data_IF_572689032433
#
_entry.id   IF_572689032433
#
_cell.length_a   1.000
_cell.length_b   1.000
_cell.length_c   1.000
_cell.angle_alpha   90.00
_cell.angle_beta   90.00
_cell.angle_gamma   90.00
#
_symmetry.space_group_name_H-M   'P 1'
#
loop_
_entity.id
_entity.type
_entity.pdbx_description
1 polymer ?
#
# COMPACT_ATOMS: atom_id res chain seq x y z
N UNK A 1 37.06 12.12 -7.36
CA UNK A 1 35.72 12.71 -6.23
C UNK A 1 34.72 11.81 -6.44
N UNK A 2 34.43 11.03 -5.14
CA UNK A 2 33.71 9.96 -5.07
C UNK A 2 32.49 10.29 -5.27
N UNK A 3 31.73 10.03 -5.61
CA UNK A 3 30.17 10.32 -5.54
C UNK A 3 29.29 9.51 -3.68
N UNK A 4 29.34 10.20 -3.12
CA UNK A 4 29.00 9.37 -1.75
C UNK A 4 27.65 9.48 -1.92
N UNK A 5 26.72 8.44 -2.88
CA UNK A 5 25.20 8.53 -2.61
C UNK A 5 25.03 8.25 -1.16
N UNK A 6 24.27 9.45 -1.05
CA UNK A 6 23.67 10.29 0.58
C UNK A 6 22.45 9.07 0.14
N UNK A 7 22.42 7.43 1.01
CA UNK A 7 21.16 7.12 1.35
C UNK A 7 20.83 7.33 2.65
N UNK A 8 19.91 7.40 3.21
CA UNK A 8 19.06 7.15 4.27
C UNK A 8 17.87 6.32 4.69
N UNK A 9 18.08 5.69 5.84
CA UNK A 9 17.01 4.75 6.41
C UNK A 9 15.95 4.89 6.73
N UNK A 10 14.59 4.67 5.50
CA UNK A 10 13.36 5.17 6.22
C UNK A 10 12.53 3.53 6.92
N UNK A 11 11.68 4.21 7.56
CA UNK A 11 10.84 3.48 8.31
C UNK A 11 9.36 3.68 7.53
N UNK A 12 8.41 2.46 7.35
CA UNK A 12 6.84 2.68 6.65
C UNK A 12 6.25 1.85 7.73
N UNK A 13 4.94 2.24 8.28
CA UNK A 13 3.82 1.59 8.99
C UNK A 13 2.95 0.89 7.50
N UNK A 14 3.00 -0.61 8.12
CA UNK A 14 2.21 -1.15 7.04
C UNK A 14 0.63 -1.77 7.80
N UNK A 15 -0.45 -1.94 6.59
CA UNK A 15 -1.64 -1.42 7.26
C UNK A 15 -2.15 -2.65 8.22
N UNK A 16 -1.06 -3.34 8.92
CA UNK A 16 -1.07 -4.04 9.71
C UNK A 16 -0.60 -4.01 11.12
N UNK A 17 0.03 -2.47 11.04
CA UNK A 17 0.62 -1.62 12.29
C UNK A 17 1.85 -2.08 11.84
N UNK A 18 2.50 -3.37 11.52
CA UNK A 18 3.74 -3.80 11.53
C UNK A 18 4.81 -2.47 10.72
N UNK A 19 6.15 -2.13 11.03
CA UNK A 19 7.30 -1.68 10.30
C UNK A 19 7.82 -2.57 9.40
N UNK A 20 8.36 -2.13 8.27
CA UNK A 20 9.41 -2.25 7.01
C UNK A 20 10.18 -1.29 7.12
N UNK A 21 11.88 -1.43 6.93
CA UNK A 21 12.79 -0.50 6.73
C UNK A 21 13.37 -1.06 5.46
N UNK A 22 13.75 0.48 4.73
CA UNK A 22 14.45 0.34 3.35
C UNK A 22 15.06 1.60 3.54
N UNK A 23 16.63 1.11 2.62
CA UNK A 23 17.76 1.77 2.91
C UNK A 23 17.41 2.53 0.86
N UNK A 24 17.24 4.11 1.37
CA UNK A 24 16.88 4.62 -0.23
C UNK A 24 17.68 5.53 -0.48
N UNK A 25 17.96 6.03 -1.62
CA UNK A 25 19.11 6.43 -2.31
C UNK A 25 18.15 8.01 -1.59
N UNK A 26 18.79 9.33 -1.72
CA UNK A 26 17.99 10.35 -1.15
C UNK A 26 17.25 11.22 -2.20
N UNK A 27 17.61 10.90 -3.12
CA UNK A 27 16.59 11.64 -4.67
C UNK A 27 15.75 10.23 -4.70
N UNK A 28 15.24 9.46 -4.64
CA UNK A 28 14.06 8.58 -4.61
C UNK A 28 13.41 8.34 -3.04
N UNK A 29 13.74 8.72 -2.28
CA UNK A 29 12.94 8.88 -0.64
C UNK A 29 11.19 9.34 -1.02
N UNK A 30 11.21 10.69 -1.70
CA UNK A 30 9.79 11.32 -1.32
C UNK A 30 9.00 10.67 -2.41
N UNK A 31 9.68 10.20 -3.32
CA UNK A 31 8.62 8.89 -4.67
C UNK A 31 7.74 7.81 -3.71
N UNK A 32 9.34 7.10 -3.41
CA UNK A 32 9.01 5.69 -2.62
C UNK A 32 8.57 5.97 -1.57
N UNK A 33 8.54 6.75 -1.03
CA UNK A 33 7.50 7.02 0.63
C UNK A 33 6.21 7.65 0.64
N UNK A 34 5.68 7.85 -0.41
CA UNK A 34 4.07 8.07 -1.15
C UNK A 34 3.86 6.68 -1.34
N UNK A 35 3.90 5.10 -0.68
CA UNK A 35 4.05 4.17 -1.38
C UNK A 35 2.16 3.96 -0.62
N UNK A 36 1.70 4.00 -1.89
CA UNK A 36 -0.14 4.07 -1.58
C UNK A 36 -0.28 3.22 -0.22
N UNK A 37 -1.93 4.08 -0.04
CA UNK A 37 -2.64 3.11 0.77
C UNK A 37 -3.05 1.67 0.74
N UNK A 38 -2.35 1.28 -0.08
CA UNK A 38 -2.48 -0.40 -0.07
C UNK A 38 -1.33 -0.83 -0.37
N UNK A 39 -0.68 -1.82 1.03
CA UNK A 39 0.57 -2.40 1.21
C UNK A 39 0.47 -3.99 0.71
N UNK A 40 1.38 -4.66 0.35
CA UNK A 40 1.35 -6.10 0.24
C UNK A 40 0.12 -6.86 0.93
N UNK A 41 0.06 -6.73 2.45
CA UNK A 41 -0.89 -6.96 3.15
C UNK A 41 -2.19 -6.55 2.99
N UNK A 42 -2.27 -5.34 2.39
CA UNK A 42 -3.73 -5.22 2.06
C UNK A 42 -4.47 -5.25 0.64
N UNK A 43 -3.58 -5.42 -0.24
CA UNK A 43 -3.23 -5.59 -1.29
C UNK A 43 -4.47 -6.74 -2.22
N UNK A 44 -5.79 -6.52 -2.53
CA UNK A 44 -6.49 -7.82 -3.13
C UNK A 44 -6.16 -8.92 -3.71
N UNK A 45 -5.06 -8.74 -4.33
CA UNK A 45 -4.55 -9.85 -5.17
C UNK A 45 -3.64 -10.72 -4.29
N UNK A 46 -2.82 -10.02 -3.53
CA UNK A 46 -2.15 -11.10 -2.32
C UNK A 46 -2.53 -11.86 -1.06
N UNK A 47 -3.71 -10.86 -0.87
CA UNK A 47 -4.32 -11.21 0.41
C UNK A 47 -5.56 -12.28 0.01
N UNK A 48 -5.80 -12.09 -1.12
CA UNK A 48 -7.32 -13.06 -1.68
C UNK A 48 -8.26 -12.27 -1.49
N UNK A 49 -8.56 -11.45 -0.43
CA UNK A 49 -9.49 -10.73 0.46
C UNK A 49 -10.12 -9.53 -0.12
N UNK A 50 -11.36 -9.49 -1.06
CA UNK A 50 -11.10 -8.30 -1.83
C UNK A 50 -12.38 -7.34 -0.26
N UNK A 51 -12.02 -6.05 -0.82
CA UNK A 51 -13.51 -5.46 -0.22
C UNK A 51 -14.95 -5.88 -0.62
N UNK A 52 -15.81 -6.43 -0.04
CA UNK A 52 -16.78 -6.46 -1.09
C UNK A 52 -17.86 -5.30 -1.16
N UNK A 53 -17.22 -4.28 -0.93
CA UNK A 53 -18.01 -2.74 -1.73
C UNK A 53 -17.74 -2.25 -2.42
N UNK A 54 -16.51 -2.85 -2.75
CA UNK A 54 -15.87 -1.95 -4.07
C UNK A 54 -16.75 -2.47 -5.61
N UNK A 55 -17.19 -3.10 -5.30
CA UNK A 55 -17.72 -3.41 -6.72
C UNK A 55 -19.28 -3.46 -7.19
N UNK A 56 -19.61 -2.82 -8.45
CA UNK A 56 -20.88 -2.41 -8.71
C UNK A 56 -21.58 -3.79 -8.48
N UNK A 57 -21.39 -4.94 -8.49
CA UNK A 57 -22.10 -6.07 -8.40
C UNK A 57 -22.97 -6.40 -6.77
N UNK A 58 -21.56 -5.70 -6.04
CA UNK A 58 -22.54 -5.69 -4.42
C UNK A 58 -23.28 -4.84 -4.48
N UNK A 59 -23.62 -3.68 -4.62
CA UNK A 59 -24.61 -2.55 -4.52
C UNK A 59 -25.45 -2.93 -5.31
N UNK A 60 -25.60 -4.16 -6.51
CA UNK A 60 -26.44 -4.74 -7.14
C UNK A 60 -27.29 -5.55 -6.54
N UNK A 61 -26.59 -6.29 -5.69
CA UNK A 61 -27.19 -7.50 -4.70
C UNK A 61 -27.82 -6.56 -3.46
N UNK A 62 -27.37 -5.61 -2.87
CA UNK A 62 -27.63 -4.86 -2.20
C UNK A 62 -29.10 -4.48 -2.37
N UNK A 63 -29.58 -3.89 -3.87
CA UNK A 63 -30.90 -3.50 -4.19
C UNK A 63 -31.86 -4.67 -4.47
N UNK A 64 -31.04 -5.83 -4.50
CA UNK A 64 -32.14 -6.66 -4.75
C UNK A 64 -32.34 -7.21 -3.26
N UNK A 65 -31.69 -7.05 -2.56
CA UNK A 65 -31.83 -7.53 -1.20
C UNK A 65 -33.18 -6.45 -0.27
N UNK A 66 -32.97 -5.37 -0.87
CA UNK A 66 -33.82 -4.25 -0.44
C UNK A 66 -35.26 -4.34 -0.35
N UNK A 67 -35.37 -4.98 -1.57
CA UNK A 67 -37.39 -5.48 -2.24
C UNK A 67 -37.63 -6.81 -1.89
#
# INVERSE_FOLDING_TARGET
>A
MGFKNKSKLFANVLSDGSLIFLILPGFESKRILNAKKIDLLSHPVWTGKRSKDQTEISSFIGRLKSK
#
